data_IF_853291395210
#
_entry.id   IF_853291395210
#
_cell.length_a   1.000
_cell.length_b   1.000
_cell.length_c   1.000
_cell.angle_alpha   90.00
_cell.angle_beta   90.00
_cell.angle_gamma   90.00
#
_symmetry.space_group_name_H-M   'P 1'
#
loop_
_entity.id
_entity.type
_entity.pdbx_description
1 polymer ?
#
# COMPACT_ATOMS: atom_id res chain seq x y z
N UNK A 1 -15.03 -24.75 -64.91
CA UNK A 1 -15.50 -22.86 -64.22
C UNK A 1 -16.11 -22.88 -62.52
N UNK A 2 -16.65 -23.51 -62.52
CA UNK A 2 -17.63 -23.11 -61.31
C UNK A 2 -16.70 -23.50 -59.95
N UNK A 3 -16.03 -24.61 -59.66
CA UNK A 3 -15.35 -24.89 -58.61
C UNK A 3 -14.20 -23.81 -58.21
N UNK A 4 -14.10 -22.54 -59.08
CA UNK A 4 -13.02 -21.43 -58.53
C UNK A 4 -13.86 -20.29 -57.94
N UNK A 5 -15.11 -20.06 -58.40
CA UNK A 5 -15.99 -19.07 -58.00
C UNK A 5 -16.35 -19.41 -56.73
N UNK A 6 -16.91 -21.18 -56.52
CA UNK A 6 -17.28 -21.21 -54.85
C UNK A 6 -16.12 -20.72 -53.79
N UNK A 7 -14.89 -20.99 -54.24
CA UNK A 7 -13.78 -20.93 -52.98
C UNK A 7 -13.97 -19.61 -53.30
N UNK A 8 -13.98 -18.45 -54.35
CA UNK A 8 -13.36 -17.22 -54.19
C UNK A 8 -14.79 -16.78 -53.19
N UNK A 9 -16.20 -17.03 -53.61
CA UNK A 9 -17.25 -16.46 -52.82
C UNK A 9 -17.09 -16.91 -51.33
N UNK A 10 -16.59 -18.31 -50.98
CA UNK A 10 -16.28 -18.80 -49.64
C UNK A 10 -15.25 -18.03 -49.01
N UNK A 11 -14.21 -17.44 -49.20
CA UNK A 11 -13.04 -16.73 -48.94
C UNK A 11 -13.65 -14.86 -48.93
N UNK A 12 -14.25 -14.40 -49.52
CA UNK A 12 -14.69 -13.96 -49.44
C UNK A 12 -16.09 -13.26 -48.32
N UNK A 13 -16.69 -14.48 -47.97
CA UNK A 13 -17.44 -14.68 -47.13
C UNK A 13 -16.72 -14.62 -45.89
N UNK A 14 -15.45 -15.30 -45.42
CA UNK A 14 -14.95 -14.92 -44.75
C UNK A 14 -14.33 -13.33 -44.09
N UNK A 15 -13.34 -13.26 -45.23
CA UNK A 15 -12.89 -11.62 -44.37
C UNK A 15 -13.98 -11.01 -44.41
N UNK A 16 -15.47 -11.24 -45.14
CA UNK A 16 -16.23 -10.24 -44.40
C UNK A 16 -16.94 -10.45 -42.97
N UNK A 17 -16.80 -11.59 -42.73
CA UNK A 17 -16.62 -11.59 -41.09
C UNK A 17 -16.30 -11.18 -40.28
N UNK A 18 -14.76 -11.09 -40.48
CA UNK A 18 -13.42 -10.97 -39.68
C UNK A 18 -13.39 -9.15 -39.37
N UNK A 19 -14.09 -7.85 -40.07
CA UNK A 19 -14.40 -7.02 -39.86
C UNK A 19 -15.24 -6.44 -39.13
N UNK A 20 -15.60 -7.59 -38.08
CA UNK A 20 -16.29 -7.15 -37.13
C UNK A 20 -16.10 -7.47 -35.82
N UNK A 21 -15.19 -7.94 -35.57
CA UNK A 21 -14.67 -7.75 -34.09
C UNK A 21 -14.17 -6.51 -33.42
N UNK A 22 -15.41 -5.71 -33.00
CA UNK A 22 -15.03 -4.35 -32.34
C UNK A 22 -14.81 -4.94 -31.26
N UNK A 23 -13.20 -4.93 -30.50
CA UNK A 23 -13.44 -4.86 -28.74
C UNK A 23 -13.96 -3.73 -28.22
N UNK A 24 -14.75 -4.45 -27.38
CA UNK A 24 -15.36 -3.26 -26.80
C UNK A 24 -14.16 -2.85 -25.57
N UNK A 25 -13.94 -1.54 -25.94
CA UNK A 25 -12.49 -1.11 -25.02
C UNK A 25 -13.52 -0.30 -23.92
N UNK A 26 -13.64 -1.06 -22.92
CA UNK A 26 -14.15 -0.66 -21.57
C UNK A 26 -13.67 0.48 -21.57
N UNK A 27 -13.84 2.35 -21.28
CA UNK A 27 -13.26 2.95 -20.90
C UNK A 27 -12.81 2.56 -19.51
N UNK A 28 -11.23 2.45 -19.40
CA UNK A 28 -11.00 2.66 -18.09
C UNK A 28 -12.12 3.10 -16.66
N UNK A 29 -12.60 2.89 -16.04
CA UNK A 29 -13.45 3.82 -14.95
C UNK A 29 -12.22 4.71 -14.44
N UNK A 30 -12.35 6.21 -15.04
CA UNK A 30 -11.89 7.51 -14.75
C UNK A 30 -12.65 7.82 -13.22
N UNK A 31 -11.98 7.14 -12.42
CA UNK A 31 -12.55 7.21 -10.99
C UNK A 31 -12.34 8.76 -10.87
N UNK A 32 -13.22 9.73 -11.40
CA UNK A 32 -12.66 11.09 -10.82
C UNK A 32 -12.00 10.98 -9.61
N UNK A 33 -10.80 11.46 -9.47
CA UNK A 33 -10.44 11.84 -8.19
C UNK A 33 -11.00 12.75 -7.59
N UNK A 34 -11.76 13.57 -7.74
CA UNK A 34 -12.45 14.33 -7.29
C UNK A 34 -11.76 14.46 -5.57
N UNK A 35 -11.02 16.17 -5.38
CA UNK A 35 -10.13 15.99 -5.25
C UNK A 35 -10.22 15.42 -3.59
N UNK A 36 -9.54 14.68 -3.00
CA UNK A 36 -9.75 14.06 -1.88
C UNK A 36 -8.93 14.56 -0.95
N UNK A 37 -9.91 15.59 0.02
CA UNK A 37 -8.85 16.64 1.15
C UNK A 37 -10.13 16.80 1.85
N UNK A 38 -9.47 17.67 2.99
CA UNK A 38 -9.40 18.09 4.03
C UNK A 38 -10.96 18.84 3.99
N UNK A 39 -11.68 19.12 3.46
CA UNK A 39 -13.01 19.54 2.74
C UNK A 39 -13.85 18.74 2.57
N UNK A 40 -13.23 17.15 2.47
CA UNK A 40 -14.69 15.93 1.84
C UNK A 40 -14.83 15.42 3.56
N UNK A 41 -14.34 15.86 4.58
CA UNK A 41 -14.59 15.16 5.88
C UNK A 41 -15.47 16.41 6.67
N UNK A 42 -16.59 16.22 7.75
CA UNK A 42 -17.00 17.19 8.74
C UNK A 42 -15.91 18.39 9.12
N UNK A 43 -16.36 19.44 9.08
CA UNK A 43 -15.41 20.30 10.06
C UNK A 43 -14.74 20.51 10.91
N UNK A 44 -15.06 19.44 11.57
CA UNK A 44 -14.79 18.98 13.11
C UNK A 44 -14.16 17.31 13.21
N UNK A 45 -13.73 17.12 11.85
CA UNK A 45 -12.97 15.82 12.02
C UNK A 45 -11.55 15.95 11.94
N UNK A 46 -10.57 15.55 12.98
CA UNK A 46 -9.34 15.10 13.71
C UNK A 46 -8.75 13.77 12.77
N UNK A 47 -7.51 14.48 11.99
CA UNK A 47 -6.65 13.69 11.54
C UNK A 47 -5.45 13.77 12.26
N UNK A 48 -4.74 12.42 12.81
CA UNK A 48 -3.95 12.80 13.70
C UNK A 48 -3.10 11.66 13.28
N UNK A 49 -1.57 10.90 13.88
CA UNK A 49 -0.81 10.53 14.06
C UNK A 49 -0.89 9.73 15.54
N UNK A 50 -0.23 8.47 15.43
CA UNK A 50 0.02 7.72 16.39
C UNK A 50 1.49 7.18 16.86
N UNK A 51 1.56 6.88 17.97
CA UNK A 51 2.85 5.58 18.31
C UNK A 51 2.89 5.34 19.21
N UNK A 52 3.82 3.92 20.06
CA UNK A 52 3.83 3.34 21.33
C UNK A 52 5.21 4.11 21.92
N UNK A 53 5.35 3.81 23.15
CA UNK A 53 6.37 3.87 23.76
C UNK A 53 7.38 3.01 23.67
N UNK A 54 7.14 2.28 23.78
CA UNK A 54 8.84 1.06 23.24
C UNK A 54 9.52 1.62 21.96
N UNK A 55 8.31 1.77 21.30
CA UNK A 55 9.08 1.61 19.67
C UNK A 55 9.63 3.04 19.27
N UNK A 56 9.46 4.43 20.03
CA UNK A 56 9.55 5.79 19.93
C UNK A 56 10.37 6.63 20.87
N UNK A 57 10.12 6.18 22.28
CA UNK A 57 10.35 6.93 23.19
C UNK A 57 12.28 6.62 23.23
N UNK A 58 12.54 5.29 23.63
CA UNK A 58 13.92 5.35 23.58
C UNK A 58 14.27 5.62 25.58
N UNK A 59 15.62 5.89 25.71
CA UNK A 59 15.58 6.30 27.28
C UNK A 59 15.54 5.36 27.96
N UNK A 60 15.77 3.70 27.68
CA UNK A 60 15.18 2.37 28.25
C UNK A 60 15.78 2.29 29.69
N UNK A 61 16.52 2.87 29.95
CA UNK A 61 17.55 3.31 31.35
C UNK A 61 17.53 4.66 31.62
N UNK A 62 17.12 5.47 31.68
CA UNK A 62 16.59 6.89 31.97
C UNK A 62 15.94 7.24 33.14
N UNK A 63 15.94 8.43 33.38
CA UNK A 63 14.66 9.08 34.14
C UNK A 63 14.00 8.08 35.43
N UNK A 64 14.69 7.36 35.50
CA UNK A 64 14.53 6.51 37.01
C UNK A 64 13.13 5.46 36.20
N UNK A 65 12.97 5.22 34.80
CA UNK A 65 12.61 4.36 34.20
C UNK A 65 12.69 2.76 34.91
N UNK A 66 11.63 1.71 34.59
CA UNK A 66 12.04 0.34 35.34
C UNK A 66 11.98 -0.62 33.70
N UNK A 67 12.34 -1.28 33.47
CA UNK A 67 12.66 -2.02 32.31
C UNK A 67 10.87 -2.84 32.30
N UNK A 68 10.49 -2.72 31.10
CA UNK A 68 9.40 -3.77 30.78
C UNK A 68 9.22 -5.30 30.24
N UNK A 69 8.81 -5.68 29.77
CA UNK A 69 9.08 -7.51 29.06
C UNK A 69 9.35 -6.88 28.02
N UNK A 70 9.00 -5.55 27.18
CA UNK A 70 9.60 -5.67 25.85
C UNK A 70 11.31 -5.62 25.81
N UNK A 71 11.82 -4.94 26.86
CA UNK A 71 13.08 -4.54 27.38
C UNK A 71 13.81 -5.81 27.44
N UNK A 72 13.30 -6.74 28.43
CA UNK A 72 13.67 -7.94 28.52
C UNK A 72 13.65 -8.97 27.55
N UNK A 73 12.69 -9.07 26.69
CA UNK A 73 12.61 -9.79 25.99
C UNK A 73 13.44 -9.51 24.77
N UNK A 74 13.60 -8.01 24.21
CA UNK A 74 14.79 -7.91 23.21
C UNK A 74 16.37 -8.56 23.53
N UNK A 75 16.50 -8.15 24.80
CA UNK A 75 17.66 -9.09 25.49
C UNK A 75 18.40 -9.81 25.44
N UNK A 76 16.89 -11.15 25.71
CA UNK A 76 17.12 -11.93 25.91
C UNK A 76 16.99 -12.96 24.81
N UNK A 77 16.06 -12.61 23.63
CA UNK A 77 16.01 -13.22 22.87
C UNK A 77 15.98 -12.78 21.57
N UNK A 78 17.35 -11.75 21.33
CA UNK A 78 17.67 -11.26 20.02
C UNK A 78 17.28 -11.94 18.50
N UNK A 79 17.74 -13.11 18.97
CA UNK A 79 17.28 -14.06 18.03
C UNK A 79 15.85 -14.03 17.34
N UNK A 80 15.10 -13.81 17.93
CA UNK A 80 13.55 -13.35 17.81
C UNK A 80 13.50 -11.95 16.96
N UNK A 81 14.27 -11.03 16.88
CA UNK A 81 14.11 -9.94 16.49
C UNK A 81 14.70 -10.09 15.08
N UNK A 82 14.17 -10.21 13.93
CA UNK A 82 14.58 -10.20 12.65
C UNK A 82 16.32 -9.89 12.40
N UNK A 83 16.60 -8.64 12.87
CA UNK A 83 17.48 -7.75 13.15
C UNK A 83 18.71 -8.05 14.25
N UNK A 84 17.86 -8.51 15.14
CA UNK A 84 18.33 -8.62 16.26
C UNK A 84 18.60 -7.11 17.12
N UNK A 85 17.86 -6.47 17.10
CA UNK A 85 17.89 -4.85 17.66
C UNK A 85 17.21 -4.77 18.96
N UNK A 86 17.39 -4.08 19.72
CA UNK A 86 16.64 -3.79 20.58
C UNK A 86 16.04 -2.05 20.52
N UNK A 87 14.74 -1.53 21.31
CA UNK A 87 14.35 -0.03 21.29
C UNK A 87 15.71 0.55 22.47
N UNK A 88 16.18 0.33 22.77
CA UNK A 88 16.50 1.36 23.83
C UNK A 88 17.00 2.93 23.54
N UNK A 89 17.34 2.41 22.34
CA UNK A 89 16.98 4.10 21.53
C UNK A 89 15.98 4.62 20.69
N UNK A 90 15.01 3.43 20.23
CA UNK A 90 13.98 3.92 19.44
C UNK A 90 14.46 4.93 18.51
N UNK A 91 13.75 5.67 18.27
CA UNK A 91 13.45 7.24 17.75
C UNK A 91 14.13 8.58 18.13
N UNK A 92 14.75 7.87 19.85
CA UNK A 92 14.78 9.07 20.85
C UNK A 92 13.93 10.50 20.68
N UNK A 93 12.66 10.09 20.76
CA UNK A 93 11.55 10.84 20.97
C UNK A 93 11.09 11.36 22.59
N UNK A 94 11.86 10.72 23.59
CA UNK A 94 12.04 11.40 25.04
C UNK A 94 13.11 12.36 25.09
N UNK A 95 13.92 12.27 23.87
CA UNK A 95 14.68 13.51 23.91
C UNK A 95 14.35 14.76 23.22
N UNK A 96 13.88 13.94 22.12
CA UNK A 96 13.12 15.03 20.62
C UNK A 96 12.01 14.89 20.48
N UNK A 97 10.73 15.25 21.59
CA UNK A 97 9.72 15.06 21.81
C UNK A 97 8.85 16.87 21.37
N UNK A 98 10.39 17.70 21.03
CA UNK A 98 9.88 19.28 20.95
C UNK A 98 10.68 19.38 19.60
N UNK A 99 11.51 19.01 19.20
CA UNK A 99 12.00 19.20 17.80
C UNK A 99 10.67 19.13 16.32
#
# INVERSE_FOLDING_TARGET
MARKGFILLLFLALVNTFSSISVAQHPASVIDVLPLNRSSFPKNFVFGTASASYQYEGAANEGGRKPSIWDEYTHKHPERIRDGTTADLGVDQYNRFKS
#
